data_IF_810261599395
#
_entry.id   IF_810261599395
#
_cell.length_a   1.000
_cell.length_b   1.000
_cell.length_c   1.000
_cell.angle_alpha   90.00
_cell.angle_beta   90.00
_cell.angle_gamma   90.00
#
_symmetry.space_group_name_H-M   'P 1'
#
loop_
_entity.id
_entity.type
_entity.pdbx_description
1 polymer ?
#
# COMPACT_ATOMS: atom_id res chain seq x y z
N UNK A 1 8.00 36.74 -16.50
CA UNK A 1 6.80 36.25 -15.15
C UNK A 1 6.69 34.94 -15.44
N UNK A 2 7.05 34.38 -14.01
CA UNK A 2 5.97 32.74 -14.53
C UNK A 2 5.62 32.71 -13.12
N UNK A 3 4.77 31.60 -12.71
CA UNK A 3 4.08 31.18 -11.38
C UNK A 3 4.73 29.64 -11.43
N UNK A 4 5.56 29.14 -10.35
CA UNK A 4 5.65 28.11 -9.80
C UNK A 4 5.03 26.87 -9.88
N UNK A 5 4.47 25.61 -10.63
CA UNK A 5 3.88 24.36 -10.58
C UNK A 5 3.83 23.91 -9.60
N UNK A 6 5.11 23.73 -8.72
CA UNK A 6 4.68 22.93 -7.63
C UNK A 6 4.29 23.91 -6.38
N UNK A 7 4.91 25.06 -6.12
CA UNK A 7 4.44 25.99 -4.78
C UNK A 7 3.55 27.46 -4.94
N UNK A 8 3.64 27.14 -6.83
CA UNK A 8 2.80 28.96 -6.65
C UNK A 8 3.40 30.65 -6.68
N UNK A 9 4.30 30.22 -6.06
CA UNK A 9 5.59 31.16 -5.80
C UNK A 9 5.25 32.48 -7.22
N UNK A 10 5.68 33.54 -7.49
CA UNK A 10 6.31 34.02 -8.68
C UNK A 10 7.31 34.56 -8.64
N UNK A 11 7.79 34.06 -9.90
CA UNK A 11 9.50 33.22 -10.27
C UNK A 11 9.66 34.54 -11.94
N UNK A 12 10.90 34.69 -11.82
CA UNK A 12 11.53 35.17 -12.92
C UNK A 12 11.48 34.00 -14.38
N UNK A 13 11.37 34.17 -15.47
CA UNK A 13 11.07 33.00 -16.51
C UNK A 13 12.67 32.82 -16.77
N UNK A 14 13.28 32.93 -16.45
CA UNK A 14 14.69 32.49 -16.61
C UNK A 14 15.38 31.67 -15.50
N UNK A 15 14.54 31.84 -14.59
CA UNK A 15 14.99 31.02 -13.22
C UNK A 15 15.13 29.56 -13.63
N UNK A 16 16.15 29.10 -13.23
CA UNK A 16 16.09 27.46 -13.40
C UNK A 16 15.52 26.60 -12.00
N UNK A 17 15.37 27.26 -11.30
CA UNK A 17 15.16 26.58 -9.75
C UNK A 17 14.19 27.58 -9.13
N UNK A 18 12.82 26.88 -8.64
CA UNK A 18 12.08 27.92 -7.93
C UNK A 18 12.88 28.53 -6.46
N UNK A 19 12.91 29.90 -5.92
CA UNK A 19 13.64 30.07 -5.12
C UNK A 19 13.38 30.21 -3.69
N UNK A 20 11.71 29.28 -3.32
CA UNK A 20 10.83 29.69 -2.11
C UNK A 20 11.11 28.01 -2.15
N UNK A 21 10.97 26.76 -3.25
CA UNK A 21 10.78 25.47 -2.91
C UNK A 21 11.88 24.38 -3.38
N UNK A 22 12.47 25.50 -4.29
CA UNK A 22 13.44 24.40 -4.74
C UNK A 22 13.30 23.77 -6.05
N UNK A 23 12.19 23.42 -6.76
CA UNK A 23 11.71 22.80 -7.67
C UNK A 23 12.38 23.55 -8.46
N UNK A 24 12.84 22.66 -9.99
CA UNK A 24 13.35 22.62 -11.04
C UNK A 24 12.18 22.81 -12.16
N UNK A 25 12.37 24.11 -12.68
CA UNK A 25 11.14 25.25 -13.16
C UNK A 25 11.24 24.19 -14.85
N UNK A 26 10.33 25.10 -15.51
CA UNK A 26 10.17 24.44 -17.04
C UNK A 26 11.65 25.04 -17.92
N UNK A 27 12.06 26.06 -17.50
CA UNK A 27 13.04 26.72 -18.24
C UNK A 27 14.41 25.67 -17.33
N UNK A 28 14.62 25.40 -16.68
CA UNK A 28 15.76 24.77 -15.85
C UNK A 28 15.67 23.32 -17.03
N UNK A 29 14.18 22.47 -17.04
CA UNK A 29 14.33 21.42 -17.41
C UNK A 29 14.78 21.55 -19.10
N UNK A 30 14.40 22.47 -19.83
CA UNK A 30 14.91 22.74 -21.65
C UNK A 30 16.08 22.96 -21.52
N UNK A 31 16.81 23.75 -20.31
CA UNK A 31 18.19 23.96 -20.34
C UNK A 31 19.25 22.71 -19.76
N UNK A 32 18.38 21.47 -19.59
CA UNK A 32 18.63 20.37 -19.03
C UNK A 32 19.98 20.44 -17.54
N UNK A 33 19.81 21.95 -16.97
CA UNK A 33 20.74 22.48 -16.00
C UNK A 33 20.57 21.05 -15.14
N UNK A 34 21.90 20.23 -14.72
CA UNK A 34 21.78 20.10 -13.32
C UNK A 34 21.70 20.21 -12.16
N UNK A 35 20.81 20.00 -11.23
CA UNK A 35 20.49 20.73 -9.83
C UNK A 35 21.75 21.10 -9.08
N UNK A 36 22.28 22.34 -8.42
CA UNK A 36 23.58 22.90 -8.07
C UNK A 36 23.83 21.94 -6.78
N UNK A 37 24.96 21.22 -6.99
CA UNK A 37 26.00 20.51 -5.67
C UNK A 37 25.65 21.24 -4.78
N UNK A 38 24.65 21.53 -3.32
CA UNK A 38 24.55 21.61 -2.33
C UNK A 38 24.54 20.28 -1.84
N UNK A 39 26.03 20.15 -0.86
CA UNK A 39 26.30 18.53 -0.54
C UNK A 39 25.46 17.68 0.34
N UNK A 40 24.06 18.74 0.90
CA UNK A 40 22.72 18.14 1.13
C UNK A 40 21.72 17.14 0.18
N UNK A 41 21.94 18.21 -0.68
CA UNK A 41 20.89 17.32 -1.91
C UNK A 41 21.77 15.55 -2.35
N UNK A 42 23.02 15.90 -2.40
CA UNK A 42 23.76 14.45 -2.69
C UNK A 42 23.39 13.23 -1.39
N UNK A 43 23.61 14.24 -0.03
CA UNK A 43 23.60 12.81 0.80
C UNK A 43 21.94 12.42 0.63
N UNK A 44 21.08 13.38 0.60
CA UNK A 44 19.57 13.03 0.63
C UNK A 44 19.25 11.69 -0.44
N UNK A 45 19.96 11.75 -1.50
CA UNK A 45 19.54 11.11 -2.74
C UNK A 45 20.57 9.62 -2.05
N UNK A 46 21.75 9.80 -2.05
CA UNK A 46 22.55 8.22 -1.10
C UNK A 46 21.83 7.67 -0.25
N UNK A 47 21.00 8.59 0.84
CA UNK A 47 20.50 7.84 1.73
C UNK A 47 18.89 7.11 1.10
N UNK A 48 18.46 7.72 0.59
CA UNK A 48 17.23 7.27 -0.65
C UNK A 48 17.29 6.14 -1.41
N UNK A 49 18.91 5.98 -2.05
CA UNK A 49 19.03 4.96 -2.21
C UNK A 49 18.97 3.49 -1.80
N UNK A 50 19.89 4.19 -0.13
CA UNK A 50 19.91 3.16 0.61
C UNK A 50 18.87 2.41 1.23
N UNK A 51 17.86 3.36 2.06
CA UNK A 51 16.83 2.86 2.10
C UNK A 51 16.04 2.00 1.54
N UNK A 52 15.98 2.57 -0.21
CA UNK A 52 15.08 1.12 -1.00
C UNK A 52 16.30 0.21 -1.31
N UNK A 53 17.51 -0.19 -0.92
CA UNK A 53 17.84 -1.21 -0.65
C UNK A 53 17.38 -2.22 0.50
N UNK A 54 17.33 -1.42 1.50
CA UNK A 54 17.22 -1.84 2.95
C UNK A 54 15.26 -2.42 2.96
N UNK A 55 14.45 -1.76 1.81
CA UNK A 55 13.51 -2.28 1.98
C UNK A 55 13.32 -3.74 1.02
N UNK A 56 13.82 -3.24 -0.05
CA UNK A 56 13.83 -4.43 -1.37
C UNK A 56 14.00 -5.74 -0.61
N UNK A 57 15.63 -5.81 0.26
CA UNK A 57 15.84 -6.81 0.81
C UNK A 57 14.62 -7.54 2.14
N UNK A 58 14.12 -6.41 2.91
CA UNK A 58 13.25 -7.15 3.77
C UNK A 58 12.27 -8.02 2.67
N UNK A 59 11.67 -6.64 1.83
CA UNK A 59 10.51 -7.48 0.67
C UNK A 59 10.61 -8.91 0.64
N UNK A 60 12.23 -8.92 0.34
CA UNK A 60 12.81 -10.32 -0.87
C UNK A 60 12.85 -11.73 0.42
N UNK A 61 13.33 -11.43 1.67
CA UNK A 61 12.75 -12.27 2.55
C UNK A 61 11.92 -12.70 2.98
N UNK A 62 10.87 -11.43 3.29
CA UNK A 62 9.13 -11.52 3.78
C UNK A 62 8.89 -12.78 2.74
N UNK A 63 8.99 -11.96 1.37
CA UNK A 63 8.49 -13.15 0.33
C UNK A 63 9.07 -14.26 0.55
N UNK A 64 9.97 -14.77 0.98
CA UNK A 64 11.01 -16.09 0.94
C UNK A 64 10.29 -16.62 2.15
N UNK A 65 10.43 -16.21 3.30
CA UNK A 65 9.72 -17.25 4.51
C UNK A 65 8.27 -17.39 4.06
N UNK A 66 7.35 -16.17 3.31
CA UNK A 66 6.01 -17.01 3.31
C UNK A 66 5.87 -17.86 2.45
N UNK A 67 6.49 -17.68 1.45
CA UNK A 67 6.63 -19.02 0.02
C UNK A 67 6.83 -20.09 0.73
N UNK A 68 7.88 -20.62 1.57
CA UNK A 68 8.30 -21.81 2.44
C UNK A 68 7.14 -21.79 3.30
N UNK A 69 6.17 -21.24 4.01
CA UNK A 69 5.03 -21.23 5.13
C UNK A 69 4.08 -22.16 3.84
N UNK A 70 3.87 -21.16 2.53
CA UNK A 70 2.99 -21.86 1.72
C UNK A 70 3.36 -23.02 0.83
N UNK A 71 4.19 -23.84 0.64
CA UNK A 71 5.00 -24.55 0.51
C UNK A 71 4.99 -25.93 1.63
N UNK A 72 5.05 -25.52 2.90
CA UNK A 72 4.83 -26.70 3.44
C UNK A 72 3.34 -27.14 4.49
N UNK A 73 2.54 -26.38 3.82
CA UNK A 73 1.13 -25.87 4.15
C UNK A 73 0.72 -27.12 2.88
N UNK A 74 1.26 -26.68 1.91
CA UNK A 74 1.00 -27.55 0.22
C UNK A 74 1.02 -28.90 0.81
N UNK A 75 2.43 -29.25 1.36
CA UNK A 75 2.77 -30.76 1.42
C UNK A 75 2.30 -31.16 2.45
N UNK A 76 1.76 -30.36 3.49
CA UNK A 76 0.67 -30.79 4.48
C UNK A 76 -0.43 -31.23 4.27
N UNK A 77 -1.12 -30.68 2.81
CA UNK A 77 -2.02 -31.35 2.56
C UNK A 77 -2.10 -32.03 1.34
N UNK A 78 -1.06 -32.44 0.72
CA UNK A 78 -0.74 -33.51 -0.12
C UNK A 78 -0.46 -34.54 0.66
N UNK A 79 -0.22 -34.80 2.03
CA UNK A 79 -0.07 -35.90 3.00
C UNK A 79 -1.42 -35.98 3.43
N UNK A 80 -2.58 -35.90 2.83
CA UNK A 80 -3.73 -36.95 3.27
C UNK A 80 -4.30 -36.12 5.06
N UNK A 81 -3.40 -35.15 5.35
CA UNK A 81 -3.80 -34.84 7.00
C UNK A 81 -4.36 -33.83 6.73
N UNK A 82 -5.71 -33.89 6.11
CA UNK A 82 -6.79 -32.72 6.08
C UNK A 82 -7.21 -32.05 7.85
N UNK A 83 -6.79 -31.63 7.95
CA UNK A 83 -6.84 -30.63 9.69
C UNK A 83 -8.28 -30.16 9.41
N UNK A 84 -9.65 -30.63 9.61
CA UNK A 84 -10.86 -29.82 10.03
C UNK A 84 -10.77 -28.60 9.15
N UNK A 85 -11.62 -28.08 8.52
CA UNK A 85 -12.30 -26.68 8.56
C UNK A 85 -13.30 -27.03 9.56
N UNK A 86 -12.75 -26.06 10.84
CA UNK A 86 -13.62 -26.36 11.82
C UNK A 86 -15.07 -25.63 10.69
N UNK A 87 -16.26 -26.13 10.37
CA UNK A 87 -17.42 -26.07 10.22
C UNK A 87 -17.71 -24.80 10.74
N UNK A 88 -17.14 -23.54 9.94
CA UNK A 88 -18.18 -22.15 10.99
C UNK A 88 -19.40 -22.09 10.40
N UNK A 89 -20.10 -21.98 11.40
CA UNK A 89 -22.01 -21.80 11.03
C UNK A 89 -21.27 -20.88 10.25
N UNK A 90 -22.53 -20.48 9.48
CA UNK A 90 -22.81 -19.38 8.59
C UNK A 90 -24.14 -18.95 9.10
N UNK A 91 -24.55 -17.45 9.14
CA UNK A 91 -26.05 -17.24 9.31
C UNK A 91 -26.35 -16.10 7.88
N UNK A 92 -26.97 -16.50 7.85
CA UNK A 92 -27.67 -15.65 6.26
C UNK A 92 -28.55 -14.27 6.86
N UNK A 93 -27.82 -13.16 6.41
CA UNK A 93 -28.19 -11.71 6.15
C UNK A 93 -29.77 -11.84 6.23
N UNK A 94 -30.86 -11.99 6.76
CA UNK A 94 -32.49 -11.37 6.50
C UNK A 94 -32.51 -10.31 5.50
N UNK A 95 -31.80 -9.19 5.23
CA UNK A 95 -31.77 -7.80 4.82
C UNK A 95 -31.42 -8.02 3.45
N UNK A 96 -30.22 -8.76 3.18
CA UNK A 96 -29.69 -8.73 1.97
C UNK A 96 -28.93 -10.18 1.02
N UNK A 97 -29.38 -11.37 2.18
CA UNK A 97 -29.47 -12.83 1.98
C UNK A 97 -27.89 -13.01 1.45
N UNK A 98 -26.72 -11.63 2.37
CA UNK A 98 -25.44 -12.38 2.37
C UNK A 98 -25.15 -13.55 3.65
N UNK A 99 -23.94 -14.44 3.33
CA UNK A 99 -23.45 -15.61 4.05
C UNK A 99 -22.63 -14.64 5.21
N UNK A 100 -22.66 -14.88 6.33
CA UNK A 100 -21.86 -14.06 7.48
C UNK A 100 -21.49 -14.73 8.62
N UNK A 101 -20.37 -15.02 9.46
CA UNK A 101 -19.82 -16.03 10.44
C UNK A 101 -21.19 -16.03 11.72
N UNK A 102 -21.23 -17.00 11.83
CA UNK A 102 -22.03 -17.46 13.30
C UNK A 102 -21.99 -16.44 13.92
N UNK A 103 -22.55 -15.75 15.01
CA UNK A 103 -22.21 -15.00 15.97
C UNK A 103 -21.70 -13.54 15.40
N UNK A 104 -22.07 -13.14 14.05
CA UNK A 104 -22.09 -12.15 13.95
C UNK A 104 -22.96 -11.13 14.10
N UNK A 105 -22.59 -10.07 14.51
CA UNK A 105 -23.68 -8.84 15.03
C UNK A 105 -24.22 -7.79 14.19
N UNK A 106 -23.44 -7.52 13.45
CA UNK A 106 -23.85 -7.11 11.52
C UNK A 106 -23.09 -7.34 10.23
N UNK A 107 -24.04 -6.98 9.52
CA UNK A 107 -23.68 -7.84 8.18
C UNK A 107 -22.56 -7.13 7.81
N UNK A 108 -21.77 -7.55 7.26
CA UNK A 108 -20.47 -7.76 6.52
C UNK A 108 -20.74 -6.90 5.35
N UNK A 109 -22.10 -6.82 4.42
CA UNK A 109 -22.23 -6.62 3.19
C UNK A 109 -23.34 -5.81 3.15
N UNK A 110 -24.18 -5.41 3.97
CA UNK A 110 -25.08 -4.36 4.30
C UNK A 110 -25.11 -3.36 5.32
N UNK A 111 -24.94 -3.85 6.62
CA UNK A 111 -23.90 -3.25 7.81
C UNK A 111 -25.02 -3.48 8.99
N UNK A 112 -26.26 -3.63 8.39
CA UNK A 112 -27.62 -3.99 9.20
C UNK A 112 -27.43 -5.18 10.44
N UNK A 113 -27.78 -5.42 11.56
CA UNK A 113 -27.82 -5.81 12.81
C UNK A 113 -28.37 -7.21 12.47
N UNK A 114 -27.35 -8.22 12.46
CA UNK A 114 -28.20 -9.59 12.56
C UNK A 114 -28.65 -10.03 14.04
N UNK A 115 -29.89 -10.81 13.88
CA UNK A 115 -30.17 -11.34 15.11
C UNK A 115 -30.35 -12.28 15.08
N UNK A 116 -30.17 -13.03 16.46
CA UNK A 116 -30.32 -15.00 16.44
C UNK A 116 -31.01 -15.52 16.15
N UNK A 117 -32.16 -14.87 16.12
CA UNK A 117 -33.82 -15.30 16.06
C UNK A 117 -34.45 -15.57 14.21
N UNK A 118 -33.03 -14.64 13.59
CA UNK A 118 -34.00 -15.10 12.17
C UNK A 118 -33.14 -15.76 11.38
N UNK A 119 -33.40 -17.05 11.67
CA UNK A 119 -32.41 -18.03 10.92
C UNK A 119 -33.37 -19.48 10.67
N UNK A 120 -34.67 -19.33 10.56
CA UNK A 120 -35.58 -20.88 10.56
C UNK A 120 -36.70 -20.31 9.31
N UNK A 121 -35.95 -21.45 8.20
CA UNK A 121 -37.00 -21.30 7.14
C UNK A 121 -36.33 -22.48 6.39
#
# INVERSE_FOLDING_TARGET
MVYCSNCGAQIAEDTYFCPKCGTKTEAGKTAKVAYPPDRLQDTFYQMGVELEKAFTTAAKETHAALKRANENFQQRSASGQTQQATQEATVVCPNCGAKNVSGAIFCHNCGKRITPESGTA
#
